data_IF_344716905782
#
_entry.id   IF_344716905782
#
_cell.length_a   1.000
_cell.length_b   1.000
_cell.length_c   1.000
_cell.angle_alpha   90.00
_cell.angle_beta   90.00
_cell.angle_gamma   90.00
#
_symmetry.space_group_name_H-M   'P 1'
#
loop_
_entity.id
_entity.type
_entity.pdbx_description
1 polymer ?
#
# COMPACT_ATOMS: atom_id res chain seq x y z
N UNK A 1 -28.15 -23.72 -64.68
CA UNK A 1 -28.58 -22.64 -64.40
C UNK A 1 -27.78 -21.91 -62.89
N UNK A 2 -27.06 -21.58 -62.31
CA UNK A 2 -27.08 -20.38 -62.25
C UNK A 2 -27.34 -19.95 -60.83
N UNK A 3 -26.19 -19.44 -59.99
CA UNK A 3 -25.76 -18.03 -59.97
C UNK A 3 -27.13 -17.38 -58.94
N UNK A 4 -26.57 -17.05 -57.69
CA UNK A 4 -26.01 -15.81 -57.23
C UNK A 4 -27.03 -15.07 -56.36
N UNK A 5 -26.16 -14.58 -55.49
CA UNK A 5 -26.50 -13.29 -54.67
C UNK A 5 -27.85 -12.24 -53.83
N UNK A 6 -27.69 -12.01 -53.01
CA UNK A 6 -28.33 -10.75 -52.70
C UNK A 6 -29.67 -10.33 -51.68
N UNK A 7 -29.40 -9.51 -50.47
CA UNK A 7 -29.78 -7.89 -50.90
C UNK A 7 -31.02 -7.66 -50.04
N UNK A 8 -31.23 -6.80 -49.07
CA UNK A 8 -32.11 -5.57 -48.33
C UNK A 8 -33.64 -5.92 -48.94
N UNK A 9 -34.23 -5.29 -47.30
CA UNK A 9 -34.18 -4.51 -46.32
C UNK A 9 -35.60 -4.66 -45.68
N UNK A 10 -35.59 -4.68 -44.28
CA UNK A 10 -36.39 -4.02 -43.52
C UNK A 10 -36.22 -3.48 -42.39
N UNK A 11 -35.61 -2.00 -42.63
CA UNK A 11 -35.54 -0.99 -41.73
C UNK A 11 -37.17 -0.42 -41.61
N UNK A 12 -37.50 -0.67 -40.14
CA UNK A 12 -38.14 0.43 -39.76
C UNK A 12 -38.94 -0.11 -38.08
N UNK A 13 -38.94 1.10 -37.25
CA UNK A 13 -39.34 1.27 -35.99
C UNK A 13 -39.02 -0.26 -34.85
N UNK A 14 -38.04 0.77 -33.72
CA UNK A 14 -38.49 0.65 -32.85
C UNK A 14 -37.31 1.74 -31.73
N UNK A 15 -37.45 3.13 -31.18
CA UNK A 15 -37.27 3.85 -30.98
C UNK A 15 -36.63 3.54 -29.42
N UNK A 16 -35.29 3.49 -29.05
CA UNK A 16 -34.82 3.44 -27.71
C UNK A 16 -33.93 4.21 -27.70
N UNK A 17 -33.92 5.45 -26.44
CA UNK A 17 -33.10 6.44 -26.43
C UNK A 17 -31.53 5.82 -26.07
N UNK A 18 -30.66 5.97 -26.79
CA UNK A 18 -29.00 6.17 -26.37
C UNK A 18 -28.94 7.08 -25.43
N UNK A 19 -28.93 6.92 -23.82
CA UNK A 19 -28.34 7.41 -22.92
C UNK A 19 -27.05 7.88 -23.16
N UNK A 20 -26.49 8.72 -23.65
CA UNK A 20 -25.60 9.47 -23.58
C UNK A 20 -25.07 9.16 -22.46
N UNK A 21 -23.21 7.92 -22.57
CA UNK A 21 -22.87 8.16 -21.20
C UNK A 21 -22.11 9.52 -21.67
N UNK A 22 -22.40 10.25 -20.49
CA UNK A 22 -22.20 11.57 -19.73
C UNK A 22 -20.73 11.12 -19.43
N UNK A 23 -19.56 11.69 -20.01
CA UNK A 23 -18.48 11.67 -19.83
C UNK A 23 -18.68 12.46 -18.68
N UNK A 24 -18.45 11.42 -17.45
CA UNK A 24 -17.93 12.01 -15.96
C UNK A 24 -16.67 12.79 -15.93
N UNK A 25 -16.38 14.17 -16.17
CA UNK A 25 -15.03 14.51 -16.28
C UNK A 25 -14.59 13.38 -15.18
N UNK A 26 -13.38 12.82 -15.35
CA UNK A 26 -12.24 12.18 -14.90
C UNK A 26 -11.49 13.32 -14.18
N UNK A 27 -12.02 13.31 -13.02
CA UNK A 27 -11.63 14.08 -11.82
C UNK A 27 -10.25 14.37 -11.67
N UNK A 28 -9.54 14.96 -12.66
CA UNK A 28 -8.19 15.47 -12.47
C UNK A 28 -7.34 14.87 -11.57
N UNK A 29 -6.09 13.83 -12.24
CA UNK A 29 -5.61 13.32 -11.54
C UNK A 29 -4.51 14.40 -11.01
N UNK A 30 -4.34 15.32 -10.18
CA UNK A 30 -4.20 16.88 -9.92
C UNK A 30 -4.36 17.56 -8.83
N UNK A 31 -4.69 17.08 -7.58
CA UNK A 31 -4.59 17.14 -6.82
C UNK A 31 -4.49 16.01 -5.12
N UNK A 32 -3.47 14.77 -5.97
CA UNK A 32 -2.83 13.97 -4.55
C UNK A 32 -1.94 14.97 -3.90
N UNK A 33 -2.27 15.84 -3.04
CA UNK A 33 -1.60 16.62 -2.26
C UNK A 33 -2.07 16.11 -0.38
N UNK A 34 -0.92 14.75 -0.34
CA UNK A 34 -0.19 14.88 1.01
C UNK A 34 -1.09 14.31 2.05
N UNK A 35 -2.05 13.67 2.22
CA UNK A 35 -2.81 12.82 3.15
C UNK A 35 -2.06 12.18 3.79
N UNK A 36 -2.76 11.40 4.55
CA UNK A 36 -1.89 9.73 5.26
C UNK A 36 -3.48 9.04 4.79
N UNK A 37 -2.98 7.76 4.51
CA UNK A 37 -3.60 7.33 3.92
C UNK A 37 -4.10 6.19 4.88
N UNK A 38 -4.94 6.26 5.67
CA UNK A 38 -5.93 5.34 6.09
C UNK A 38 -7.19 3.98 5.45
N UNK A 39 -7.19 3.04 5.97
CA UNK A 39 -8.17 2.18 5.67
C UNK A 39 -9.32 3.03 5.06
N UNK A 40 -10.05 3.58 5.92
CA UNK A 40 -11.20 4.64 5.47
C UNK A 40 -11.26 5.44 4.59
N UNK A 41 -10.30 5.83 4.29
CA UNK A 41 -9.46 7.27 3.12
C UNK A 41 -9.21 6.22 1.93
N UNK A 42 -9.23 5.11 1.92
CA UNK A 42 -9.00 4.57 0.64
C UNK A 42 -10.59 3.90 0.24
N UNK A 43 -11.25 3.23 1.35
CA UNK A 43 -12.66 2.63 0.92
C UNK A 43 -13.30 3.18 2.44
N UNK A 44 -14.19 3.91 1.86
CA UNK A 44 -15.29 5.16 3.19
C UNK A 44 -15.93 3.32 3.55
N UNK A 45 -16.80 4.11 4.62
CA UNK A 45 -17.34 3.10 6.00
C UNK A 45 -18.63 2.20 5.40
N UNK A 46 -18.49 0.36 5.37
CA UNK A 46 -19.61 -0.01 5.27
C UNK A 46 -19.04 -1.30 6.03
N UNK A 47 -20.35 -2.56 6.08
CA UNK A 47 -19.38 -3.85 6.58
C UNK A 47 -18.30 -4.38 5.81
N UNK A 48 -16.98 -3.73 6.53
CA UNK A 48 -15.49 -3.63 6.04
C UNK A 48 -14.60 -4.80 6.70
N UNK A 49 -15.09 -4.40 8.10
CA UNK A 49 -14.05 -5.47 9.03
C UNK A 49 -14.37 -6.77 8.96
N UNK A 50 -13.55 -7.35 8.84
CA UNK A 50 -14.08 -8.71 8.98
C UNK A 50 -12.45 -9.62 9.67
N UNK A 51 -12.65 -10.72 9.74
CA UNK A 51 -11.86 -11.72 10.73
C UNK A 51 -11.06 -12.47 9.47
N UNK A 52 -9.59 -12.18 9.25
CA UNK A 52 -8.70 -12.91 8.56
C UNK A 52 -8.00 -13.96 8.69
N UNK A 53 -7.18 -14.79 8.09
CA UNK A 53 -6.52 -16.07 8.94
C UNK A 53 -5.81 -15.63 7.67
N UNK A 54 -4.18 -15.84 8.19
CA UNK A 54 -3.20 -15.92 7.28
C UNK A 54 -2.71 -16.92 7.03
N UNK A 55 -3.17 -17.67 5.83
CA UNK A 55 -2.83 -18.90 5.12
C UNK A 55 -1.77 -19.72 5.28
N UNK A 56 -0.44 -19.25 5.62
CA UNK A 56 0.96 -19.67 5.73
C UNK A 56 1.21 -19.25 7.45
N UNK A 57 0.48 -19.11 8.51
CA UNK A 57 0.74 -19.00 10.03
C UNK A 57 -0.33 -19.42 10.71
N UNK A 58 -1.75 -19.55 9.56
CA UNK A 58 -2.99 -19.93 10.54
C UNK A 58 -2.91 -19.15 11.76
N UNK A 59 -1.98 -17.71 11.95
CA UNK A 59 -3.18 -16.78 12.53
C UNK A 59 -3.95 -15.79 12.07
N UNK A 60 -4.92 -15.59 12.91
CA UNK A 60 -6.29 -15.05 12.73
C UNK A 60 -7.14 -13.59 13.55
N UNK A 61 -6.96 -12.85 13.21
CA UNK A 61 -7.31 -11.07 13.91
C UNK A 61 -8.44 -11.10 12.75
N UNK A 62 -8.75 -9.46 13.28
CA UNK A 62 -9.60 -8.32 13.15
C UNK A 62 -8.76 -7.62 11.73
N UNK A 63 -9.08 -7.97 11.09
CA UNK A 63 -9.26 -6.56 9.58
C UNK A 63 -10.27 -6.04 8.80
N UNK A 64 -9.37 -4.66 8.17
CA UNK A 64 -10.24 -3.85 6.98
C UNK A 64 -9.78 -3.99 5.88
N UNK A 65 -10.98 -3.92 5.14
CA UNK A 65 -10.52 -4.00 3.54
C UNK A 65 -10.16 -2.39 3.10
N UNK A 66 -8.87 -2.44 2.69
CA UNK A 66 -8.60 -1.24 2.52
C UNK A 66 -6.75 -0.91 3.17
N UNK A 67 -6.84 -2.00 4.22
CA UNK A 67 -5.24 -1.97 5.07
C UNK A 67 -4.07 -2.31 3.72
N UNK A 68 -3.81 -3.06 3.09
CA UNK A 68 -3.00 -3.53 2.09
C UNK A 68 -2.76 -2.38 1.51
N UNK A 69 -3.79 -1.56 0.87
CA UNK A 69 -3.85 -0.46 -0.20
C UNK A 69 -3.67 0.60 0.36
N UNK A 70 -3.86 0.77 2.07
CA UNK A 70 -3.00 2.60 2.62
C UNK A 70 -2.32 2.19 2.51
N UNK A 71 -1.61 0.75 3.05
CA UNK A 71 -0.25 1.09 3.44
C UNK A 71 0.81 1.37 2.27
N UNK A 72 0.50 0.24 1.04
CA UNK A 72 1.24 0.60 0.29
C UNK A 72 1.36 2.00 -0.46
N UNK A 73 0.91 3.02 -0.14
CA UNK A 73 0.13 3.96 -0.72
C UNK A 73 0.95 5.02 0.13
N UNK A 74 1.14 4.85 1.83
CA UNK A 74 1.72 5.18 2.61
C UNK A 74 3.76 4.89 2.07
N UNK A 75 3.50 3.68 1.73
CA UNK A 75 5.32 3.13 0.88
C UNK A 75 5.86 4.35 0.29
N UNK A 76 4.29 4.36 -0.99
CA UNK A 76 4.90 5.29 -2.05
C UNK A 76 4.79 6.79 -1.36
N UNK A 77 4.37 7.53 -0.42
CA UNK A 77 4.90 8.58 0.23
C UNK A 77 5.51 8.75 1.13
N UNK A 78 5.77 7.57 1.83
CA UNK A 78 7.64 7.48 2.45
C UNK A 78 8.56 7.84 1.49
N UNK A 79 8.55 6.86 0.30
CA UNK A 79 9.90 7.12 -0.57
C UNK A 79 9.96 8.44 -1.44
N UNK A 80 9.09 9.19 -1.18
CA UNK A 80 8.73 10.76 -1.83
C UNK A 80 9.58 11.68 -0.56
N UNK A 81 8.79 11.48 0.71
CA UNK A 81 9.46 11.78 2.23
C UNK A 81 10.80 12.09 2.45
N UNK A 82 10.78 11.12 2.39
CA UNK A 82 12.59 10.30 3.25
C UNK A 82 13.46 10.26 1.71
N UNK A 83 13.10 11.17 0.96
CA UNK A 83 14.07 11.48 -0.05
C UNK A 83 15.35 12.39 0.56
N UNK A 84 16.60 12.58 -0.42
CA UNK A 84 17.72 13.76 0.39
C UNK A 84 17.05 14.93 0.23
N UNK A 85 16.09 15.67 -0.59
CA UNK A 85 15.33 17.02 -0.13
C UNK A 85 14.34 16.76 0.39
N UNK A 86 14.33 16.37 1.25
CA UNK A 86 12.85 16.62 2.39
C UNK A 86 12.99 18.03 3.24
N UNK A 87 11.92 18.51 3.48
CA UNK A 87 11.96 19.69 4.24
C UNK A 87 11.29 19.51 5.33
N UNK A 88 11.24 20.44 6.64
CA UNK A 88 10.86 20.48 7.91
C UNK A 88 9.67 19.66 8.17
N UNK A 89 8.78 20.59 7.15
CA UNK A 89 7.11 20.00 7.44
C UNK A 89 7.09 18.62 7.19
N UNK A 90 7.87 18.06 6.01
CA UNK A 90 7.97 16.68 5.78
C UNK A 90 8.07 15.93 7.04
N UNK A 91 8.62 16.03 8.17
CA UNK A 91 8.67 15.25 9.39
C UNK A 91 7.45 14.84 10.10
N UNK A 92 6.62 15.87 10.46
CA UNK A 92 5.50 15.57 10.86
C UNK A 92 4.91 14.66 10.25
N UNK A 93 4.84 14.56 8.96
CA UNK A 93 4.31 14.45 7.82
C UNK A 93 4.42 12.69 7.77
N UNK A 94 5.75 12.58 7.94
CA UNK A 94 6.47 10.81 7.83
C UNK A 94 5.93 10.42 9.97
N UNK A 95 5.85 11.25 10.52
CA UNK A 95 5.14 10.61 12.03
C UNK A 95 4.07 10.49 12.02
N UNK A 96 3.27 11.24 10.94
CA UNK A 96 1.46 10.64 10.80
C UNK A 96 1.48 9.55 10.05
N UNK A 97 2.75 9.65 9.23
CA UNK A 97 2.38 7.82 8.58
C UNK A 97 2.96 6.75 9.33
N UNK A 98 4.27 6.84 10.09
CA UNK A 98 4.76 5.71 11.08
C UNK A 98 3.60 5.48 12.19
N UNK A 99 2.56 6.43 12.76
CA UNK A 99 1.57 6.48 13.07
C UNK A 99 0.37 5.56 12.71
N UNK A 100 -0.05 5.90 11.64
CA UNK A 100 -1.15 5.07 10.61
C UNK A 100 -0.62 3.75 10.67
N UNK A 101 0.60 3.73 9.91
CA UNK A 101 0.80 2.27 9.80
C UNK A 101 1.07 1.13 10.65
N UNK A 102 1.91 1.80 11.52
CA UNK A 102 2.13 1.17 12.93
C UNK A 102 0.60 0.47 13.91
N UNK A 103 -0.21 1.21 13.41
CA UNK A 103 -1.83 0.79 13.57
C UNK A 103 -2.14 -0.69 12.46
N UNK A 104 -1.69 -0.33 11.59
CA UNK A 104 -2.08 -1.06 10.86
C UNK A 104 -1.49 -2.68 10.29
N UNK A 105 -0.12 -2.89 11.13
CA UNK A 105 0.71 -3.76 11.12
C UNK A 105 0.02 -4.81 12.15
N UNK A 106 -0.64 -5.40 13.12
CA UNK A 106 -1.74 -6.40 13.87
C UNK A 106 -2.55 -6.77 12.17
N UNK A 107 -3.28 -6.22 11.40
CA UNK A 107 -3.91 -6.52 10.28
C UNK A 107 -3.18 -6.73 9.04
N UNK A 108 -1.65 -6.23 8.82
CA UNK A 108 -1.06 -6.78 7.94
C UNK A 108 0.01 -8.22 8.28
N UNK A 109 -0.47 -8.42 9.52
CA UNK A 109 0.44 -9.81 9.68
C UNK A 109 -0.49 -11.05 9.39
N UNK A 110 -1.30 -10.87 10.04
CA UNK A 110 -2.56 -11.65 10.04
C UNK A 110 -3.47 -11.69 8.44
N UNK A 111 -3.12 -10.55 7.67
CA UNK A 111 -3.51 -11.09 6.03
C UNK A 111 -2.12 -11.49 5.85
N UNK A 112 -1.02 -11.82 6.10
CA UNK A 112 0.29 -12.50 5.51
C UNK A 112 0.87 -11.64 4.69
N UNK A 113 1.22 -10.07 4.49
CA UNK A 113 1.23 -9.84 3.77
C UNK A 113 3.02 -10.03 4.03
N UNK A 114 3.64 -9.51 5.64
CA UNK A 114 4.90 -10.29 5.56
C UNK A 114 5.11 -11.85 4.95
N UNK A 115 4.71 -12.59 4.47
CA UNK A 115 4.53 -14.02 4.57
C UNK A 115 5.11 -13.91 2.86
N UNK A 116 3.56 -13.27 2.09
CA UNK A 116 3.77 -12.83 0.62
C UNK A 116 4.60 -12.27 -0.36
N UNK A 117 5.94 -11.40 1.15
CA UNK A 117 7.01 -10.68 0.94
C UNK A 117 7.64 -10.36 2.29
N UNK A 118 8.67 -11.15 2.41
CA UNK A 118 9.67 -11.82 3.35
C UNK A 118 10.01 -10.40 3.66
N UNK A 119 10.20 -10.16 5.27
CA UNK A 119 10.84 -8.79 5.78
C UNK A 119 12.37 -8.60 4.99
N UNK A 120 13.18 -9.80 4.47
CA UNK A 120 14.30 -9.43 4.02
C UNK A 120 14.18 -9.40 2.70
N UNK A 121 12.89 -9.64 1.56
CA UNK A 121 12.86 -8.95 0.20
C UNK A 121 12.62 -7.33 0.39
N UNK A 122 12.11 -6.91 1.71
CA UNK A 122 11.26 -5.58 2.00
C UNK A 122 12.79 -4.61 2.09
N UNK A 123 13.52 -5.44 3.37
CA UNK A 123 14.33 -4.81 3.63
C UNK A 123 15.80 -4.50 1.99
N UNK A 124 15.78 -5.87 1.08
CA UNK A 124 16.59 -5.73 0.26
C UNK A 124 16.73 -4.30 -0.44
N UNK A 125 15.38 -3.39 -0.54
CA UNK A 125 15.25 -2.32 -1.25
C UNK A 125 15.86 -1.20 -1.11
N UNK A 126 16.89 -0.67 -1.79
CA UNK A 126 17.89 0.21 -1.31
C UNK A 126 17.11 1.75 -1.66
N UNK A 127 16.31 1.36 -2.78
CA UNK A 127 15.40 2.46 -3.38
C UNK A 127 14.04 2.99 -2.93
N UNK A 128 13.57 2.19 -1.86
CA UNK A 128 12.22 1.97 -0.99
C UNK A 128 12.46 2.53 0.27
N UNK A 129 13.31 3.21 0.99
CA UNK A 129 12.50 3.28 2.10
C UNK A 129 11.88 3.38 3.03
N UNK A 130 10.61 3.31 2.51
CA UNK A 130 9.21 3.51 2.80
C UNK A 130 9.03 2.29 3.37
N UNK A 131 9.84 0.98 2.15
CA UNK A 131 9.44 -0.22 2.65
C UNK A 131 10.31 -0.89 4.24
N UNK A 132 11.65 -0.45 4.26
CA UNK A 132 12.38 -0.51 5.04
C UNK A 132 12.05 -0.02 5.86
N UNK A 133 11.26 0.75 6.50
CA UNK A 133 10.95 1.91 7.29
C UNK A 133 9.26 0.90 8.02
N UNK A 134 8.82 0.37 7.00
CA UNK A 134 7.45 -0.44 7.56
C UNK A 134 7.94 -1.95 8.02
N UNK A 135 8.93 -2.08 7.26
CA UNK A 135 9.34 -2.99 8.31
C UNK A 135 9.86 -3.11 9.20
N UNK A 136 10.87 -2.56 9.49
CA UNK A 136 11.45 -1.82 10.57
C UNK A 136 10.47 -1.85 12.24
N UNK A 137 9.38 -1.25 11.50
CA UNK A 137 7.80 -0.50 12.19
C UNK A 137 7.68 -2.50 12.88
N UNK A 138 7.40 -3.33 11.50
CA UNK A 138 7.13 -4.69 11.67
C UNK A 138 8.12 -5.39 12.78
N UNK A 139 9.42 -5.31 13.08
CA UNK A 139 10.16 -6.14 13.47
C UNK A 139 9.95 -5.88 14.76
N UNK A 140 9.95 -4.26 15.38
CA UNK A 140 9.72 -3.40 16.70
C UNK A 140 8.25 -3.95 17.01
N UNK A 141 7.48 -4.48 16.64
CA UNK A 141 6.24 -4.81 17.54
C UNK A 141 6.79 -6.52 17.03
N UNK A 142 7.18 -7.84 16.61
CA UNK A 142 7.17 -8.59 16.66
C UNK A 142 8.50 -9.08 16.45
N UNK A 143 9.49 -8.44 17.54
CA UNK A 143 10.96 -8.93 17.38
C UNK A 143 11.15 -10.11 17.73
N UNK A 144 10.69 -11.18 17.94
CA UNK A 144 10.55 -12.55 17.74
C UNK A 144 11.16 -12.85 16.30
N UNK A 145 11.03 -12.48 15.53
CA UNK A 145 10.60 -12.26 13.36
C UNK A 145 12.13 -12.26 13.60
N UNK A 146 12.90 -11.54 14.38
CA UNK A 146 14.47 -10.97 13.61
C UNK A 146 14.95 -11.88 13.81
N UNK A 147 15.94 -12.31 13.02
CA UNK A 147 16.84 -13.11 12.62
C UNK A 147 18.09 -12.65 12.46
N UNK A 148 18.37 -13.51 12.25
CA UNK A 148 20.46 -13.51 11.95
C UNK A 148 20.68 -12.81 10.57
N UNK A 149 19.94 -12.92 9.26
CA UNK A 149 19.78 -12.17 8.18
C UNK A 149 19.50 -10.73 8.41
N UNK A 150 18.18 -10.79 8.86
CA UNK A 150 17.52 -9.50 9.55
C UNK A 150 18.39 -8.50 9.74
N UNK A 151 18.81 -9.33 11.32
CA UNK A 151 20.04 -8.13 11.81
C UNK A 151 20.95 -8.00 11.45
N UNK A 152 21.64 -8.56 10.47
CA UNK A 152 22.97 -8.48 9.96
C UNK A 152 22.76 -7.08 8.37
N UNK A 153 21.22 -7.08 7.63
CA UNK A 153 21.07 -6.11 7.30
C UNK A 153 20.43 -4.84 7.43
N UNK A 154 19.75 -5.10 8.72
CA UNK A 154 19.66 -3.98 9.72
C UNK A 154 20.57 -3.50 10.10
N UNK A 155 21.61 -3.39 10.11
CA UNK A 155 22.85 -3.15 10.48
C UNK A 155 23.56 -2.29 8.90
N UNK A 156 23.81 -3.07 8.36
CA UNK A 156 24.12 -2.62 7.05
C UNK A 156 23.31 -1.25 6.56
N UNK A 157 21.79 -1.22 6.63
CA UNK A 157 21.25 -0.07 6.03
C UNK A 157 21.54 1.12 7.00
N UNK A 158 21.53 0.87 8.90
CA UNK A 158 21.95 1.64 9.70
C UNK A 158 23.08 2.52 9.39
N UNK A 159 24.18 1.60 8.80
CA UNK A 159 25.52 2.24 8.63
C UNK A 159 25.51 3.02 7.15
N UNK A 160 24.53 2.56 6.13
CA UNK A 160 24.55 3.18 4.92
C UNK A 160 23.21 4.84 4.99
N UNK A 161 22.75 4.41 5.66
CA UNK A 161 21.22 5.55 5.92
C UNK A 161 21.68 7.12 6.26
N UNK A 162 21.19 7.94 5.74
CA UNK A 162 21.55 9.42 5.95
C UNK A 162 20.13 9.83 6.81
N UNK A 163 18.74 9.34 6.64
CA UNK A 163 17.71 9.31 6.91
C UNK A 163 17.54 9.34 8.11
N UNK A 164 17.34 10.36 8.81
CA UNK A 164 17.31 10.22 10.70
C UNK A 164 16.44 9.34 11.35
N UNK A 165 15.21 9.66 10.33
CA UNK A 165 14.14 8.76 11.17
C UNK A 165 13.97 7.35 10.90
N UNK A 166 14.44 6.63 9.84
CA UNK A 166 14.95 5.54 9.80
C UNK A 166 16.19 5.00 10.54
N UNK A 167 17.11 5.81 10.45
CA UNK A 167 18.13 4.83 11.29
C UNK A 167 17.70 5.04 12.87
N UNK A 168 16.82 6.01 13.36
CA UNK A 168 16.03 5.79 14.85
C UNK A 168 15.27 5.05 14.90
N UNK A 169 14.50 4.40 13.93
CA UNK A 169 13.47 3.17 14.07
C UNK A 169 14.28 2.09 14.27
N UNK A 170 15.17 2.07 13.42
CA UNK A 170 16.22 0.79 13.52
C UNK A 170 16.80 0.41 14.57
N UNK A 171 17.51 1.53 14.98
CA UNK A 171 17.89 1.39 16.14
C UNK A 171 17.02 1.13 17.84
N UNK A 172 16.01 1.31 17.51
CA UNK A 172 14.57 1.08 18.59
C UNK A 172 14.67 -0.87 18.37
N UNK A 173 14.83 -1.14 16.85
CA UNK A 173 14.68 -2.62 16.43
C UNK A 173 15.67 -3.64 17.04
N UNK A 174 16.58 -2.86 17.39
CA UNK A 174 17.62 -3.81 17.47
C UNK A 174 18.07 -4.07 18.93
#
# INVERSE_FOLDING_TARGET
>A
MEIVLSALADLSSASTPHACLADEPIKSIGNLQKEVFTPESVLPAGADSTVSTNPYTGESGPTRKGTVAATLNNVALLNTLLSEKSSSSDSTKVQEIIEAITSLIPSLRVIGVFDLFTPEEWLSSETQPGRVLVTVLYLQKYPQDINSNIKKRLLQILNQTKVKALSESIAEAL
#
